data_IF_820898496216
#
_entry.id   IF_820898496216
#
_cell.length_a   1.000
_cell.length_b   1.000
_cell.length_c   1.000
_cell.angle_alpha   90.00
_cell.angle_beta   90.00
_cell.angle_gamma   90.00
#
_symmetry.space_group_name_H-M   'P 1'
#
loop_
_entity.id
_entity.type
_entity.pdbx_description
1 polymer ?
#
# COMPACT_ATOMS: atom_id res chain seq x y z
N UNK A 1 -17.25 -3.89 1.51
CA UNK A 1 -15.60 -3.09 1.98
C UNK A 1 -15.86 -1.34 2.05
N UNK A 2 -15.27 -1.02 2.81
CA UNK A 2 -15.17 0.50 3.50
C UNK A 2 -14.01 0.75 2.64
N UNK A 3 -14.58 2.27 2.66
CA UNK A 3 -13.41 3.21 2.14
C UNK A 3 -13.40 3.76 3.05
N UNK A 4 -11.52 4.36 3.13
CA UNK A 4 -10.69 5.29 3.77
C UNK A 4 -11.59 6.43 3.53
N UNK A 5 -11.58 7.37 4.82
CA UNK A 5 -11.91 8.42 4.94
C UNK A 5 -10.95 9.26 5.87
N UNK A 6 -10.36 10.39 5.03
CA UNK A 6 -9.09 11.09 5.95
C UNK A 6 -9.86 11.78 7.19
N UNK A 7 -10.80 12.07 7.38
CA UNK A 7 -11.32 12.58 8.06
C UNK A 7 -11.96 12.06 9.38
N UNK A 8 -11.82 10.24 9.30
CA UNK A 8 -11.83 9.35 10.47
C UNK A 8 -11.02 8.87 11.15
N UNK A 9 -9.73 8.96 10.51
CA UNK A 9 -8.30 8.78 11.14
C UNK A 9 -7.78 9.15 12.63
N UNK A 10 -8.74 9.85 12.68
CA UNK A 10 -8.59 10.02 14.62
C UNK A 10 -9.31 9.03 15.65
N UNK A 11 -10.19 8.58 15.01
CA UNK A 11 -11.68 7.58 15.59
C UNK A 11 -11.36 6.55 15.12
N UNK A 12 -10.73 6.06 14.02
CA UNK A 12 -9.90 4.61 13.90
C UNK A 12 -9.21 3.85 15.05
N UNK A 13 -10.45 2.69 15.46
CA UNK A 13 -10.58 1.67 16.01
C UNK A 13 -9.17 0.35 15.68
N UNK A 14 -8.43 0.19 16.77
CA UNK A 14 -7.76 -1.03 16.41
C UNK A 14 -8.22 -2.26 15.30
N UNK A 15 -9.30 -2.48 15.17
CA UNK A 15 -9.77 -3.64 14.36
C UNK A 15 -9.96 -2.62 12.84
N UNK A 16 -10.12 -1.56 13.04
CA UNK A 16 -10.12 -1.13 11.19
C UNK A 16 -8.96 -0.79 10.88
N UNK A 17 -7.80 -0.25 12.04
CA UNK A 17 -6.46 -0.18 11.47
C UNK A 17 -5.66 -1.45 11.00
N UNK A 18 -6.06 -2.54 12.01
CA UNK A 18 -5.54 -3.90 11.38
C UNK A 18 -6.08 -4.36 10.04
N UNK A 19 -7.60 -4.02 9.74
CA UNK A 19 -8.22 -4.37 8.29
C UNK A 19 -7.50 -3.52 7.08
N UNK A 20 -7.24 -2.30 7.29
CA UNK A 20 -6.58 -0.77 6.56
C UNK A 20 -5.29 -1.21 6.26
N UNK A 21 -4.45 -1.75 7.09
CA UNK A 21 -3.29 -2.59 6.59
C UNK A 21 -2.89 -3.66 6.12
N UNK A 22 -4.15 -4.73 6.28
CA UNK A 22 -3.78 -6.22 5.46
C UNK A 22 -4.67 -5.40 4.06
N UNK A 23 -5.51 -4.63 4.14
CA UNK A 23 -6.15 -3.79 2.63
C UNK A 23 -5.11 -3.52 1.62
N UNK A 24 -4.18 -2.90 2.53
CA UNK A 24 -2.71 -2.60 2.07
C UNK A 24 -2.10 -3.31 1.37
N UNK A 25 -1.74 -4.18 1.91
CA UNK A 25 -0.83 -5.60 1.87
C UNK A 25 -1.49 -5.79 -0.12
N UNK A 26 -2.30 -5.53 0.29
CA UNK A 26 -3.00 -6.72 -1.68
C UNK A 26 -3.10 -5.33 -2.61
N UNK A 27 -2.85 -3.91 -2.21
CA UNK A 27 -2.87 -3.06 -3.39
C UNK A 27 -1.08 -2.59 -3.46
N UNK A 28 -0.27 -3.00 -2.11
CA UNK A 28 1.48 -3.13 -2.86
C UNK A 28 1.50 -4.39 -3.81
N UNK A 29 1.15 -5.38 -3.54
CA UNK A 29 1.15 -6.74 -4.43
C UNK A 29 0.72 -6.25 -5.81
N UNK A 30 -0.17 -5.72 -6.20
CA UNK A 30 -0.95 -5.19 -7.07
C UNK A 30 -0.05 -3.90 -7.91
N UNK A 31 1.55 -3.62 -7.10
CA UNK A 31 2.02 -2.62 -7.54
C UNK A 31 1.15 -0.99 -7.69
N UNK A 32 -0.26 -1.22 -7.58
CA UNK A 32 -0.66 0.50 -6.80
C UNK A 32 -0.10 1.19 -6.26
N UNK A 33 0.66 0.78 -4.92
CA UNK A 33 1.05 1.59 -4.31
C UNK A 33 3.15 2.01 -5.31
N UNK A 34 3.06 3.15 -4.96
CA UNK A 34 4.46 3.30 -5.42
C UNK A 34 5.08 3.12 -4.17
N UNK A 35 6.32 2.10 -4.23
CA UNK A 35 7.33 1.80 -2.97
C UNK A 35 8.46 1.55 -3.84
N UNK A 36 9.73 2.16 -2.99
CA UNK A 36 10.84 1.61 -3.35
C UNK A 36 11.72 0.23 -3.08
N UNK A 37 12.56 -0.23 -3.70
CA UNK A 37 12.99 -1.73 -3.46
C UNK A 37 13.27 -1.79 -1.70
N UNK A 38 13.91 -1.14 -1.43
CA UNK A 38 13.67 -1.18 0.32
C UNK A 38 13.13 -0.78 1.47
N UNK A 39 11.86 0.51 0.20
CA UNK A 39 10.50 0.22 0.69
C UNK A 39 9.60 -1.07 1.17
N UNK A 40 9.66 -1.69 -0.05
CA UNK A 40 8.79 -2.69 -0.34
C UNK A 40 9.25 -3.84 0.91
N UNK A 41 11.18 -4.03 1.17
CA UNK A 41 11.63 -5.33 2.38
C UNK A 41 11.02 -5.10 3.16
N UNK A 42 11.00 -3.54 3.54
CA UNK A 42 10.68 -2.89 5.20
C UNK A 42 9.50 -3.35 5.41
N UNK A 43 8.30 -3.12 4.20
CA UNK A 43 7.10 -3.36 4.65
C UNK A 43 6.80 -4.96 4.30
N UNK A 44 7.30 -5.44 3.71
CA UNK A 44 7.39 -7.08 3.51
C UNK A 44 7.91 -7.45 5.20
N UNK A 45 9.05 -7.38 5.57
CA UNK A 45 9.28 -7.63 7.23
C UNK A 45 8.19 -7.57 8.12
N UNK A 46 7.61 -6.05 7.98
CA UNK A 46 6.39 -5.37 9.08
C UNK A 46 5.51 -6.64 8.87
N UNK A 47 4.71 -6.98 7.73
CA UNK A 47 4.04 -8.10 7.99
C UNK A 47 4.31 -9.09 7.62
N UNK A 48 5.15 -9.55 7.62
CA UNK A 48 5.81 -11.01 8.40
C UNK A 48 5.86 -10.89 9.66
N UNK A 49 6.12 -9.65 10.40
CA UNK A 49 6.26 -9.71 11.78
C UNK A 49 4.40 -9.86 12.06
N UNK A 50 3.83 -9.09 11.54
CA UNK A 50 2.27 -9.18 11.84
C UNK A 50 1.64 -10.97 11.70
N UNK A 51 2.50 -11.18 10.82
CA UNK A 51 1.36 -12.72 10.52
C UNK A 51 2.33 -13.99 11.34
N UNK A 52 3.18 -14.20 11.63
CA UNK A 52 4.20 -15.01 12.00
C UNK A 52 4.67 -14.58 13.20
N UNK A 53 4.70 -13.19 14.07
CA UNK A 53 5.06 -13.09 15.06
C UNK A 53 6.68 -13.16 14.51
N UNK A 54 7.63 -13.19 15.80
CA UNK A 54 8.97 -12.84 16.26
C UNK A 54 9.67 -13.54 14.84
N UNK A 55 11.07 -13.32 14.33
CA UNK A 55 11.66 -13.84 13.10
C UNK A 55 12.24 -15.26 13.70
N UNK A 56 12.20 -16.47 13.50
CA UNK A 56 13.07 -17.51 13.87
C UNK A 56 14.32 -17.52 13.31
N UNK A 57 15.36 -18.18 14.26
CA UNK A 57 16.84 -18.13 13.67
C UNK A 57 16.68 -18.47 12.02
N UNK A 58 16.08 -18.86 11.11
CA UNK A 58 15.94 -19.30 9.78
C UNK A 58 14.68 -18.95 9.55
N UNK A 59 14.49 -18.68 8.36
CA UNK A 59 13.35 -17.95 7.55
C UNK A 59 13.22 -19.48 6.43
N UNK A 60 12.12 -19.92 6.57
CA UNK A 60 11.75 -21.19 5.88
C UNK A 60 11.53 -21.06 4.32
N UNK A 61 11.17 -21.96 3.25
CA UNK A 61 11.01 -21.63 2.48
C UNK A 61 9.65 -21.22 1.92
N UNK A 62 8.79 -22.31 2.71
CA UNK A 62 7.48 -21.75 2.50
C UNK A 62 7.25 -20.47 3.28
N UNK A 63 7.34 -20.21 4.40
CA UNK A 63 7.61 -18.42 4.91
C UNK A 63 8.20 -17.57 3.91
N UNK A 64 8.80 -17.61 3.08
CA UNK A 64 9.48 -16.76 2.18
C UNK A 64 8.61 -16.66 1.10
N UNK A 65 8.16 -17.83 0.50
CA UNK A 65 7.22 -17.34 -0.29
C UNK A 65 5.78 -17.14 -0.32
N UNK A 66 5.50 -17.38 0.92
CA UNK A 66 4.16 -16.44 1.53
C UNK A 66 4.05 -15.31 1.54
N UNK A 67 5.40 -14.62 2.09
CA UNK A 67 5.35 -13.52 2.47
C UNK A 67 6.26 -12.85 1.06
N UNK A 68 6.82 -13.41 0.00
CA UNK A 68 6.85 -12.74 -1.19
C UNK A 68 5.73 -12.19 -1.85
N UNK A 69 5.09 -13.54 -2.14
CA UNK A 69 3.62 -13.61 -2.41
C UNK A 69 2.43 -12.17 -2.14
N UNK A 70 2.37 -12.35 -0.92
CA UNK A 70 1.23 -11.50 -0.04
C UNK A 70 1.82 -9.85 0.22
N UNK A 71 2.84 -10.02 0.69
CA UNK A 71 3.06 -8.69 0.89
C UNK A 71 4.35 -7.86 0.20
N UNK A 72 4.69 -8.49 -0.94
CA UNK A 72 5.86 -7.99 -1.84
C UNK A 72 5.30 -7.40 -3.42
N UNK A 73 5.54 -6.75 -4.20
CA UNK A 73 4.83 -6.03 -5.06
C UNK A 73 5.58 -7.17 -6.20
N UNK A 74 4.49 -7.68 -7.05
CA UNK A 74 4.88 -9.16 -7.96
C UNK A 74 6.07 -8.61 -9.01
N UNK A 75 5.66 -7.09 -9.69
CA UNK A 75 6.58 -6.22 -10.56
C UNK A 75 7.55 -6.15 -10.38
N UNK A 76 8.24 -5.81 -8.93
CA UNK A 76 9.58 -6.07 -7.73
C UNK A 76 10.10 -7.36 -7.93
N UNK A 77 9.37 -7.89 -7.63
CA UNK A 77 10.09 -9.50 -7.38
C UNK A 77 10.30 -10.17 -8.69
N UNK A 78 10.08 -9.89 -9.93
CA UNK A 78 10.18 -10.81 -11.40
C UNK A 78 11.75 -9.86 -11.39
N UNK A 79 11.99 -8.75 -11.06
CA UNK A 79 13.57 -8.35 -11.39
C UNK A 79 14.57 -8.29 -10.30
N UNK A 80 13.77 -9.04 -9.16
CA UNK A 80 14.55 -8.95 -7.59
C UNK A 80 15.76 -10.36 -7.98
N UNK A 81 17.08 -10.39 -7.21
CA UNK A 81 17.45 -11.51 -6.81
C UNK A 81 17.07 -12.19 -5.76
N UNK A 82 16.01 -12.76 -5.65
CA UNK A 82 15.49 -14.19 -4.75
C UNK A 82 16.47 -14.08 -3.46
N UNK A 83 17.80 -14.88 -3.91
CA UNK A 83 18.40 -14.87 -3.04
C UNK A 83 18.91 -14.24 -1.75
N UNK A 84 19.22 -12.78 -2.12
CA UNK A 84 19.31 -11.04 -1.93
C UNK A 84 18.67 -10.72 -0.90
N UNK A 85 17.38 -11.22 -1.57
CA UNK A 85 15.54 -10.53 -0.85
C UNK A 85 15.66 -11.04 0.07
N UNK A 86 15.60 -12.56 -0.08
CA UNK A 86 15.70 -13.88 1.15
C UNK A 86 16.40 -13.15 2.51
N UNK A 87 17.48 -12.85 1.96
CA UNK A 87 18.97 -12.68 3.66
C UNK A 87 18.44 -11.29 4.49
N UNK A 88 18.33 -9.91 3.10
CA UNK A 88 17.77 -8.98 3.58
C UNK A 88 16.56 -8.84 4.43
N UNK A 89 15.66 -9.61 3.78
CA UNK A 89 14.40 -9.77 4.11
C UNK A 89 14.28 -10.45 5.62
N UNK A 90 15.22 -11.50 5.70
CA UNK A 90 15.45 -12.24 7.08
C UNK A 90 16.14 -11.32 8.29
N UNK A 91 16.99 -10.40 7.28
CA UNK A 91 17.81 -9.38 8.05
C UNK A 91 16.67 -8.66 8.87
N UNK A 92 16.15 -7.20 8.10
CA UNK A 92 15.01 -6.73 8.39
C UNK A 92 14.08 -7.40 9.27
N UNK A 93 13.66 -8.50 8.89
CA UNK A 93 12.38 -9.33 9.67
C UNK A 93 12.94 -9.43 11.57
N UNK A 94 14.46 -9.59 11.57
CA UNK A 94 15.08 -10.07 12.95
C UNK A 94 15.28 -8.97 13.41
N UNK A 95 15.61 -7.47 12.91
CA UNK A 95 15.63 -6.40 13.51
C UNK A 95 14.29 -5.84 14.32
N UNK A 96 13.08 -5.95 13.81
CA UNK A 96 11.88 -6.39 14.33
C UNK A 96 11.57 -7.33 15.37
N UNK A 97 11.93 -8.01 15.84
CA UNK A 97 12.19 -8.70 16.76
C UNK A 97 11.81 -8.04 18.39
N UNK A 98 10.43 -8.50 18.64
CA UNK A 98 10.15 -8.02 19.82
C UNK A 98 9.25 -6.93 19.80
N UNK A 99 9.01 -6.50 18.68
CA UNK A 99 7.94 -5.71 18.18
C UNK A 99 6.20 -6.34 18.17
N UNK A 100 6.18 -5.57 19.15
CA UNK A 100 3.77 -5.69 19.05
C UNK A 100 3.15 -5.83 18.09
N UNK A 101 2.31 -6.60 18.06
CA UNK A 101 1.36 -6.65 16.80
C UNK A 101 0.36 -5.03 16.25
N UNK A 102 0.21 -4.06 17.49
CA UNK A 102 -0.05 -2.52 17.73
C UNK A 102 1.24 -1.64 17.06
N UNK A 103 2.78 -2.20 17.02
CA UNK A 103 3.46 -1.27 16.78
C UNK A 103 3.66 -1.68 15.69
N UNK A 104 3.88 -3.00 15.43
CA UNK A 104 4.09 -3.27 13.55
C UNK A 104 3.22 -2.25 12.59
N UNK A 105 1.41 -2.82 12.87
CA UNK A 105 0.33 -1.79 12.32
C UNK A 105 0.60 -0.62 12.51
N UNK A 106 1.22 0.34 13.64
CA UNK A 106 1.16 1.88 14.01
C UNK A 106 2.45 2.14 12.95
N UNK A 107 3.63 1.57 12.42
CA UNK A 107 4.62 1.71 11.44
C UNK A 107 3.93 1.50 10.36
N UNK A 108 3.53 0.29 9.52
CA UNK A 108 3.10 -0.19 8.83
C UNK A 108 2.49 1.52 8.13
N UNK A 109 0.97 1.83 9.19
CA UNK A 109 -0.02 2.81 8.93
C UNK A 109 1.22 4.29 8.44
N UNK A 110 1.61 4.37 9.56
CA UNK A 110 2.46 5.33 9.64
C UNK A 110 3.89 5.82 8.01
N UNK A 111 4.13 4.31 7.26
CA UNK A 111 4.44 4.79 6.62
C UNK A 111 4.07 4.87 5.39
N UNK A 112 2.77 4.05 5.53
CA UNK A 112 1.79 4.05 3.61
C UNK A 112 1.05 5.08 4.02
N UNK A 113 0.44 5.89 4.98
CA UNK A 113 0.15 7.33 5.49
C UNK A 113 1.11 8.23 4.99
N UNK A 114 2.09 8.36 4.24
CA UNK A 114 3.21 9.46 3.61
C UNK A 114 2.79 9.33 2.08
N UNK A 115 2.10 8.41 1.79
CA UNK A 115 1.90 8.04 0.57
C UNK A 115 0.94 8.97 0.10
N UNK A 116 0.67 10.12 -0.55
CA UNK A 116 -0.27 10.98 -0.32
C UNK A 116 -1.79 10.75 -1.29
N UNK A 117 -1.67 9.02 -1.72
CA UNK A 117 -3.05 8.78 -2.36
C UNK A 117 -3.62 7.46 -1.09
N UNK A 118 -2.98 7.22 0.14
CA UNK A 118 -2.73 6.49 0.91
C UNK A 118 -4.78 6.48 1.19
N UNK A 119 -5.59 5.30 1.06
CA UNK A 119 -6.51 4.81 1.36
C UNK A 119 -7.77 5.68 0.02
N UNK A 120 -6.84 5.93 -1.32
CA UNK A 120 -7.94 6.07 -2.41
C UNK A 120 -7.82 4.86 -3.29
N UNK A 121 -9.03 4.71 -4.03
CA UNK A 121 -9.40 3.73 -4.80
C UNK A 121 -8.66 3.67 -5.98
N UNK A 122 -7.51 3.22 -6.22
CA UNK A 122 -7.32 3.07 -7.60
C UNK A 122 -7.54 2.24 -8.22
N UNK A 123 -8.51 2.51 -9.38
CA UNK A 123 -8.48 1.95 -10.12
C UNK A 123 -8.24 2.05 -11.97
N UNK A 124 -7.94 1.51 -12.44
CA UNK A 124 -7.11 1.30 -14.04
C UNK A 124 -8.25 1.64 -14.67
N UNK A 125 -7.93 2.60 -15.25
CA UNK A 125 -8.83 3.38 -16.61
C UNK A 125 -8.34 3.87 -17.80
N UNK A 126 -8.86 3.48 -19.27
CA UNK A 126 -8.20 3.69 -20.33
C UNK A 126 -9.15 5.66 -20.46
N UNK A 127 -8.33 6.00 -20.56
CA UNK A 127 -8.61 7.90 -20.87
C UNK A 127 -8.91 7.55 -22.56
N UNK A 128 -10.26 7.97 -22.74
CA UNK A 128 -10.92 7.89 -24.52
C UNK A 128 -10.65 9.70 -24.91
N UNK A 129 -8.99 9.74 -24.72
CA UNK A 129 -8.55 11.39 -25.84
C UNK A 129 -7.57 10.64 -26.72
N UNK A 130 -7.40 11.72 -27.51
CA UNK A 130 -6.48 11.26 -29.03
C UNK A 130 -5.36 10.18 -29.12
N UNK A 131 -4.38 10.51 -27.22
CA UNK A 131 -3.98 9.48 -27.13
C UNK A 131 -4.43 8.62 -26.56
N UNK A 132 -4.87 7.21 -26.74
CA UNK A 132 -5.40 6.26 -25.50
C UNK A 132 -4.42 6.21 -24.57
N UNK A 133 -4.22 6.80 -23.32
CA UNK A 133 -3.35 6.88 -21.88
C UNK A 133 -3.37 6.08 -21.44
N UNK A 134 -3.23 4.70 -20.94
CA UNK A 134 -3.55 4.38 -19.38
C UNK A 134 -3.31 5.27 -18.19
N UNK A 135 -4.32 5.06 -17.48
CA UNK A 135 -4.37 6.10 -16.43
C UNK A 135 -4.77 5.56 -14.83
N UNK A 136 -4.65 5.75 -13.74
CA UNK A 136 -5.28 5.30 -13.01
C UNK A 136 -5.96 6.23 -12.17
N UNK A 137 -7.00 6.02 -11.90
CA UNK A 137 -8.41 6.58 -11.38
C UNK A 137 -8.07 6.72 -9.71
N UNK A 138 -7.65 7.46 -8.99
CA UNK A 138 -7.91 7.25 -7.28
C UNK A 138 -8.99 8.61 -6.89
N UNK A 139 -9.76 7.41 -6.48
CA UNK A 139 -10.81 8.20 -5.64
C UNK A 139 -10.65 8.40 -4.63
N UNK A 140 -10.46 9.19 -4.10
CA UNK A 140 -10.20 10.33 -2.73
C UNK A 140 -11.72 10.41 -1.67
N UNK A 141 -11.94 10.72 -0.56
CA UNK A 141 -13.21 11.25 0.31
C UNK A 141 -13.59 12.71 -0.33
N UNK A 142 -12.28 13.51 -0.74
CA UNK A 142 -12.56 14.74 -1.03
C UNK A 142 -12.33 15.00 -2.33
N UNK A 143 -12.06 14.06 -3.39
CA UNK A 143 -11.76 14.32 -4.93
C UNK A 143 -11.32 13.45 -5.87
N UNK A 144 -11.40 13.56 -6.89
CA UNK A 144 -11.21 12.37 -7.50
C UNK A 144 -9.64 12.45 -8.34
N UNK A 145 -8.81 12.34 -7.81
CA UNK A 145 -7.16 12.51 -8.84
C UNK A 145 -7.37 11.41 -10.06
N UNK A 146 -6.72 11.80 -11.07
CA UNK A 146 -6.00 11.16 -11.95
C UNK A 146 -4.65 11.15 -12.44
N UNK A 147 -4.05 10.07 -12.43
CA UNK A 147 -2.75 9.67 -12.50
C UNK A 147 -2.39 9.01 -13.42
N UNK A 148 -0.88 9.41 -14.25
CA UNK A 148 -0.78 8.76 -15.44
C UNK A 148 0.12 7.31 -15.16
N UNK A 149 -0.58 6.21 -15.68
CA UNK A 149 0.29 4.77 -15.32
C UNK A 149 1.88 5.09 -15.44
N UNK A 150 2.73 6.18 -15.38
CA UNK A 150 4.47 5.97 -15.74
C UNK A 150 4.95 6.61 -14.95
N UNK A 151 3.96 7.76 -13.68
CA UNK A 151 4.61 8.79 -12.87
C UNK A 151 4.20 8.66 -11.69
N UNK A 152 3.01 8.05 -11.56
CA UNK A 152 2.66 7.99 -9.94
C UNK A 152 2.44 9.75 -9.83
N UNK A 153 2.57 10.78 -10.36
CA UNK A 153 2.27 12.14 -10.56
C UNK A 153 0.48 12.63 -10.68
N UNK A 154 -0.04 12.88 -9.55
CA UNK A 154 -1.57 13.21 -10.19
C UNK A 154 -1.45 14.45 -10.98
N UNK A 155 -2.05 14.18 -12.43
CA UNK A 155 -2.36 15.17 -13.74
C UNK A 155 -3.62 16.17 -13.66
N UNK A 156 -4.60 15.66 -12.49
CA UNK A 156 -5.54 16.73 -12.62
C UNK A 156 -6.23 16.31 -11.06
N UNK A 157 -6.78 17.61 -10.31
CA UNK A 157 -7.48 17.35 -8.90
C UNK A 157 -9.21 17.66 -9.66
N UNK A 158 -9.94 16.70 -9.51
CA UNK A 158 -11.25 17.02 -9.79
C UNK A 158 -11.93 17.56 -8.30
N UNK A 159 -12.25 18.62 -7.98
CA UNK A 159 -12.84 19.01 -6.75
C UNK A 159 -14.40 19.03 -7.20
N UNK A 160 -15.21 17.80 -6.07
CA UNK A 160 -16.65 18.25 -6.74
C UNK A 160 -17.09 19.65 -5.74
N UNK A 161 -16.56 20.72 -6.84
CA UNK A 161 -17.88 21.56 -6.59
C UNK A 161 -19.12 21.71 -6.90
N UNK A 162 -19.92 21.56 -5.96
CA UNK A 162 -21.25 21.68 -5.36
C UNK A 162 -21.75 22.93 -5.73
N UNK A 163 -22.02 23.53 -6.80
CA UNK A 163 -22.31 25.02 -7.35
C UNK A 163 -23.97 24.41 -6.63
N UNK A 164 -24.72 25.38 -5.46
CA UNK A 164 -25.81 25.58 -5.14
C UNK A 164 -26.71 25.88 -6.47
N UNK A 165 -27.27 25.50 -7.16
CA UNK A 165 -28.41 25.69 -8.42
C UNK A 165 -29.27 26.07 -7.66
N UNK A 166 -29.22 27.89 -7.36
CA UNK A 166 -30.18 28.73 -6.78
C UNK A 166 -31.31 28.55 -7.91
N UNK A 167 -32.65 27.87 -7.86
CA UNK A 167 -33.73 28.35 -8.47
C UNK A 167 -34.19 29.40 -8.92
N UNK A 168 -34.35 29.63 -9.73
CA UNK A 168 -35.18 31.35 -10.02
C UNK A 168 -36.81 30.96 -10.01
#
# INVERSE_FOLDING_TARGET
MRHYWRHLINNETAMERSFLVWRMAEELVCGRIPTSPQLAEQLAALYAQLSYGDATAQLTDEQFDFITKQFYPAKMLDVACLKSLRSSLHSSWSELAGMGEADAIRVILQVLRKWPLFGCHLQAAGMRTSNERRVFIALSDTAVHVIDYRQFVSFNRYFPTFYPVIPR
#
